data_IF_167464184321
#
_entry.id   IF_167464184321
#
_cell.length_a   1.000
_cell.length_b   1.000
_cell.length_c   1.000
_cell.angle_alpha   90.00
_cell.angle_beta   90.00
_cell.angle_gamma   90.00
#
_symmetry.space_group_name_H-M   'P 1'
#
loop_
_entity.id
_entity.type
_entity.pdbx_description
1 polymer ?
#
# COMPACT_ATOMS: atom_id res chain seq x y z
N UNK A 1 5.19 0.18 -13.28
CA UNK A 1 4.01 1.55 -13.04
C UNK A 1 2.90 0.65 -12.60
N UNK A 2 3.04 0.46 -11.33
CA UNK A 2 1.45 -0.24 -10.49
C UNK A 2 0.54 0.19 -10.14
N UNK A 3 -0.39 0.67 -10.79
CA UNK A 3 -2.29 1.16 -10.89
C UNK A 3 -2.28 0.49 -10.06
N UNK A 4 -3.23 0.76 -8.88
CA UNK A 4 -3.68 0.36 -7.81
C UNK A 4 -5.47 0.37 -8.26
N UNK A 5 -5.84 0.09 -9.37
CA UNK A 5 -7.34 -0.12 -10.11
C UNK A 5 -7.56 -1.48 -9.97
N UNK A 6 -8.96 -1.59 -9.40
CA UNK A 6 -9.46 -3.19 -10.34
C UNK A 6 -9.42 -2.86 -11.73
N UNK A 7 -9.29 -4.60 -12.15
CA UNK A 7 -8.62 -4.83 -13.62
C UNK A 7 -10.15 -4.15 -14.36
N UNK A 8 -9.65 -3.61 -15.53
CA UNK A 8 -10.66 -3.57 -16.53
C UNK A 8 -12.07 -2.65 -17.19
N UNK A 9 -12.13 -2.18 -15.91
CA UNK A 9 -13.43 -1.28 -16.18
C UNK A 9 -13.50 0.09 -16.18
N UNK A 10 -12.16 0.77 -15.31
CA UNK A 10 -11.99 2.00 -15.36
C UNK A 10 -11.47 2.54 -16.70
N UNK A 11 -11.46 4.03 -16.91
CA UNK A 11 -10.08 4.87 -17.52
C UNK A 11 -8.99 4.68 -16.72
N UNK A 12 -7.60 5.05 -16.98
CA UNK A 12 -6.71 4.46 -16.66
C UNK A 12 -6.56 5.77 -15.34
N UNK A 13 -5.97 5.45 -14.68
CA UNK A 13 -5.74 6.50 -13.50
C UNK A 13 -5.10 7.46 -13.49
N UNK A 14 -5.59 8.92 -12.80
CA UNK A 14 -4.99 10.44 -12.68
C UNK A 14 -4.19 10.75 -11.99
N UNK A 15 -3.01 9.86 -12.62
CA UNK A 15 -1.50 10.02 -11.56
C UNK A 15 -0.24 9.80 -12.16
N UNK A 16 0.86 10.20 -11.35
CA UNK A 16 2.32 10.07 -11.93
C UNK A 16 2.60 8.99 -11.25
N UNK A 17 3.64 8.27 -10.79
CA UNK A 17 3.96 7.32 -9.72
C UNK A 17 5.28 7.00 -9.99
N UNK A 18 6.38 7.63 -9.41
CA UNK A 18 7.88 7.08 -8.94
C UNK A 18 7.82 6.27 -7.69
N UNK A 19 8.34 4.60 -8.08
CA UNK A 19 8.12 3.59 -7.16
C UNK A 19 10.10 3.57 -7.03
N UNK A 20 10.18 3.01 -5.73
CA UNK A 20 11.20 2.61 -4.68
C UNK A 20 11.10 1.33 -4.49
N UNK A 21 11.95 0.51 -4.51
CA UNK A 21 11.64 -0.85 -3.83
C UNK A 21 13.19 -0.66 -2.78
N UNK A 22 13.12 -2.43 -2.13
CA UNK A 22 14.28 -2.71 -1.65
C UNK A 22 15.55 -2.78 -2.20
N UNK A 23 16.82 -2.10 -1.75
CA UNK A 23 18.00 -2.63 -2.45
C UNK A 23 18.64 -3.61 -2.27
N UNK A 24 18.35 -4.33 -1.07
CA UNK A 24 20.12 -5.50 -0.59
C UNK A 24 19.00 -7.01 -1.25
N UNK A 25 19.58 -7.01 -2.19
CA UNK A 25 19.25 -8.34 -2.67
C UNK A 25 19.14 -9.67 -2.33
N UNK A 26 18.47 -10.24 -2.29
CA UNK A 26 18.67 -11.83 -1.76
C UNK A 26 20.20 -12.92 -1.52
N UNK A 27 20.35 -12.34 -3.39
CA UNK A 27 21.44 -13.27 -4.00
C UNK A 27 20.60 -14.34 -4.90
N UNK A 28 19.44 -14.75 -4.73
CA UNK A 28 19.11 -15.37 -5.51
C UNK A 28 18.38 -14.75 -6.77
N UNK A 29 19.22 -14.50 -8.40
CA UNK A 29 18.72 -13.91 -9.72
C UNK A 29 17.59 -14.07 -9.82
N UNK A 30 16.83 -15.11 -9.62
CA UNK A 30 15.22 -15.43 -10.32
C UNK A 30 14.39 -14.31 -9.08
N UNK A 31 14.39 -14.32 -7.92
CA UNK A 31 13.82 -13.87 -6.73
C UNK A 31 14.55 -12.17 -6.49
N UNK A 32 15.41 -12.07 -7.03
CA UNK A 32 16.13 -10.31 -7.24
C UNK A 32 15.73 -9.17 -8.23
N UNK A 33 15.46 -10.57 -9.47
CA UNK A 33 14.82 -9.45 -10.80
C UNK A 33 13.32 -9.32 -10.57
N UNK A 34 12.38 -9.86 -9.49
CA UNK A 34 10.91 -9.41 -9.31
C UNK A 34 10.82 -8.28 -7.99
N UNK A 35 11.94 -8.97 -7.20
CA UNK A 35 11.55 -8.21 -5.88
C UNK A 35 12.29 -6.98 -5.37
N UNK A 36 13.65 -7.60 -5.78
CA UNK A 36 14.94 -6.22 -5.46
C UNK A 36 15.26 -5.80 -6.71
N UNK A 37 14.57 -5.38 -7.92
CA UNK A 37 15.26 -4.66 -8.64
C UNK A 37 16.23 -3.49 -8.45
N UNK A 38 17.19 -3.39 -9.07
CA UNK A 38 17.72 -2.07 -8.86
C UNK A 38 16.92 -1.13 -8.90
N UNK A 39 16.88 0.43 -7.81
CA UNK A 39 16.22 1.69 -8.07
C UNK A 39 16.94 2.46 -9.27
N UNK A 40 16.21 2.96 -9.82
CA UNK A 40 16.71 3.83 -10.77
C UNK A 40 16.50 6.07 -9.82
N UNK A 41 17.48 6.45 -10.04
CA UNK A 41 17.59 7.68 -9.20
C UNK A 41 17.92 8.55 -10.73
N UNK A 42 16.91 9.61 -10.24
CA UNK A 42 17.13 10.65 -11.40
C UNK A 42 18.22 11.98 -11.11
N UNK A 43 19.42 11.93 -12.21
CA UNK A 43 20.41 12.68 -11.76
C UNK A 43 20.18 13.92 -11.58
N UNK A 44 19.12 14.53 -12.05
CA UNK A 44 18.85 15.68 -11.45
C UNK A 44 18.50 16.30 -10.67
N UNK A 45 17.95 15.20 -9.39
CA UNK A 45 17.80 15.29 -8.19
C UNK A 45 18.55 14.61 -7.59
N UNK A 46 19.84 14.85 -7.07
CA UNK A 46 20.42 14.00 -6.59
C UNK A 46 20.60 13.70 -4.82
N UNK A 47 20.12 14.86 -4.34
CA UNK A 47 19.70 14.66 -2.80
C UNK A 47 18.33 13.65 -2.28
N UNK A 48 17.81 13.05 -3.75
CA UNK A 48 16.07 12.50 -3.88
C UNK A 48 16.46 11.23 -2.76
N UNK A 49 17.83 10.72 -3.42
CA UNK A 49 18.21 9.41 -2.65
C UNK A 49 18.65 9.49 -1.47
N UNK A 50 18.64 10.50 -0.33
CA UNK A 50 19.07 10.69 0.57
C UNK A 50 18.07 11.13 1.44
N UNK A 51 17.70 11.72 0.83
CA UNK A 51 16.42 12.04 1.43
C UNK A 51 15.26 10.63 1.53
N UNK A 52 14.91 10.12 0.46
CA UNK A 52 14.05 8.88 0.83
C UNK A 52 14.71 7.28 1.50
N UNK A 53 16.19 7.51 1.13
CA UNK A 53 16.58 6.25 2.47
C UNK A 53 15.87 7.00 3.70
N UNK A 54 16.39 7.48 4.40
CA UNK A 54 16.20 8.21 5.22
C UNK A 54 14.56 8.18 5.80
N UNK A 55 13.50 8.84 4.83
CA UNK A 55 12.41 8.42 5.62
C UNK A 55 12.12 6.77 5.15
N UNK A 56 12.63 6.35 4.21
CA UNK A 56 12.32 4.49 4.62
C UNK A 56 12.73 4.10 5.71
N UNK A 57 13.72 4.38 6.32
CA UNK A 57 14.20 3.99 7.60
C UNK A 57 13.45 4.06 8.70
N UNK A 58 12.79 5.49 8.40
CA UNK A 58 11.83 5.34 9.43
C UNK A 58 10.49 4.78 9.21
N UNK A 59 9.77 4.87 8.22
CA UNK A 59 8.46 4.31 7.58
C UNK A 59 8.54 2.62 8.13
N UNK A 60 9.98 1.83 7.94
CA UNK A 60 10.12 0.63 8.34
C UNK A 60 10.01 0.23 9.62
N UNK A 61 10.73 1.59 10.42
CA UNK A 61 10.73 1.09 11.92
C UNK A 61 8.58 1.34 12.34
N UNK A 62 8.17 2.28 11.80
CA UNK A 62 7.17 2.60 12.12
C UNK A 62 6.21 1.46 11.68
N UNK A 63 6.07 0.65 10.62
CA UNK A 63 5.56 -0.58 9.81
C UNK A 63 5.59 -1.62 11.26
N UNK A 64 6.90 -1.90 11.21
CA UNK A 64 6.90 -2.79 12.36
C UNK A 64 6.08 -2.59 13.81
N UNK A 65 6.67 -1.74 14.51
CA UNK A 65 5.76 -0.93 15.65
C UNK A 65 4.45 -1.39 15.25
N UNK A 66 4.00 -0.98 14.24
CA UNK A 66 2.61 -1.31 13.68
C UNK A 66 2.04 -2.77 13.65
N UNK A 67 3.16 -3.62 13.00
CA UNK A 67 2.55 -5.03 13.48
C UNK A 67 2.69 -5.84 14.93
N UNK A 68 3.84 -4.98 15.54
CA UNK A 68 3.69 -5.21 16.76
C UNK A 68 2.35 -4.88 17.87
N UNK A 69 2.14 -3.67 17.48
CA UNK A 69 0.73 -3.65 18.31
C UNK A 69 -0.50 -4.39 17.61
N UNK A 70 -0.63 -4.81 16.16
CA UNK A 70 -1.45 -5.73 15.43
C UNK A 70 -1.04 -6.76 16.47
N UNK A 71 -0.24 -7.30 16.82
CA UNK A 71 -0.09 -8.90 17.38
C UNK A 71 -0.77 -8.76 19.24
N UNK A 72 -0.31 -7.10 19.60
CA UNK A 72 -0.94 -7.17 20.93
C UNK A 72 -2.72 -7.08 20.65
N UNK A 73 -3.20 -6.71 19.78
CA UNK A 73 -4.47 -6.46 19.78
C UNK A 73 -4.80 -7.67 19.58
N UNK A 74 -4.82 -8.83 19.03
CA UNK A 74 -5.12 -10.03 18.93
C UNK A 74 -4.51 -10.85 20.07
N UNK A 75 -4.14 -10.29 21.09
CA UNK A 75 -3.63 -11.33 22.46
C UNK A 75 -2.60 -12.27 21.97
N UNK A 76 -1.70 -11.49 21.15
CA UNK A 76 -0.58 -12.62 20.76
C UNK A 76 0.46 -12.15 20.91
N UNK A 77 1.88 -12.86 21.05
CA UNK A 77 3.31 -12.19 21.54
C UNK A 77 3.62 -10.74 20.64
N UNK A 78 4.44 -9.83 21.16
CA UNK A 78 4.67 -9.06 20.61
C UNK A 78 5.05 -9.56 18.88
N UNK A 79 6.25 -9.72 19.12
CA UNK A 79 6.99 -10.55 17.79
C UNK A 79 6.16 -11.16 16.90
N UNK A 80 5.04 -11.58 16.89
CA UNK A 80 4.73 -12.88 16.23
C UNK A 80 4.62 -12.38 15.00
N UNK A 81 3.74 -11.20 14.36
CA UNK A 81 3.98 -10.78 12.86
C UNK A 81 5.39 -10.33 12.33
N UNK A 82 6.46 -9.69 13.20
CA UNK A 82 7.30 -9.21 13.03
C UNK A 82 8.76 -10.52 12.42
N UNK A 83 8.18 -11.10 12.95
CA UNK A 83 9.08 -12.69 12.75
C UNK A 83 9.39 -13.06 11.42
N UNK A 84 8.26 -12.42 11.03
CA UNK A 84 8.00 -13.25 9.35
C UNK A 84 8.27 -11.76 8.21
N UNK A 85 9.40 -10.56 9.06
CA UNK A 85 9.79 -9.40 8.37
C UNK A 85 10.96 -8.99 8.50
N UNK A 86 11.50 -10.10 8.75
CA UNK A 86 13.53 -9.92 9.04
C UNK A 86 14.08 -9.25 7.56
N UNK A 87 13.57 -9.23 6.34
CA UNK A 87 14.31 -9.13 5.31
C UNK A 87 12.88 -8.83 4.46
N UNK A 88 12.20 -7.86 4.86
CA UNK A 88 10.71 -7.77 4.14
C UNK A 88 10.95 -6.80 2.50
N UNK A 89 10.07 -7.32 2.05
CA UNK A 89 9.71 -6.83 0.83
C UNK A 89 8.84 -5.48 1.23
N UNK A 90 8.82 -4.50 0.21
CA UNK A 90 8.89 -3.42 0.36
C UNK A 90 8.23 -2.58 -0.83
N UNK A 91 7.27 -1.16 -0.66
CA UNK A 91 7.31 -0.73 -2.36
C UNK A 91 7.05 1.05 -1.77
N UNK A 92 7.47 1.34 -1.92
CA UNK A 92 7.46 2.59 -1.55
C UNK A 92 7.09 3.79 -2.93
N UNK A 93 5.90 4.46 -2.54
CA UNK A 93 5.78 5.27 -4.09
C UNK A 93 5.38 6.64 -3.64
N UNK A 94 6.23 8.00 -4.50
CA UNK A 94 5.95 8.93 -4.42
C UNK A 94 4.42 9.31 -5.62
N UNK A 95 3.32 9.66 -5.36
CA UNK A 95 2.49 9.47 -6.16
C UNK A 95 2.13 11.05 -5.95
N UNK A 96 1.86 11.82 -7.62
CA UNK A 96 2.08 12.90 -7.93
C UNK A 96 0.19 13.29 -8.56
N UNK A 97 -0.81 13.68 -8.01
CA UNK A 97 -2.03 14.11 -8.81
C UNK A 97 -1.75 15.32 -9.87
N UNK A 98 -1.94 15.16 -10.52
CA UNK A 98 -2.01 17.04 -11.30
C UNK A 98 -3.34 17.13 -11.09
N UNK A 99 -3.51 18.33 -11.32
CA UNK A 99 -4.45 19.12 -10.99
C UNK A 99 -5.23 19.58 -12.01
N UNK A 100 -6.37 19.71 -12.25
CA UNK A 100 -7.84 19.71 -13.35
C UNK A 100 -7.48 20.99 -14.19
N UNK A 101 -6.51 21.72 -14.19
CA UNK A 101 -6.04 22.56 -15.62
C UNK A 101 -4.93 21.74 -15.88
N UNK A 102 -4.58 20.72 -15.81
CA UNK A 102 -3.53 19.96 -16.45
C UNK A 102 -4.45 18.43 -16.96
N UNK A 103 -4.88 17.91 -15.95
CA UNK A 103 -5.75 16.76 -17.15
C UNK A 103 -7.02 17.04 -17.93
N UNK A 104 -7.37 18.01 -17.29
CA UNK A 104 -9.00 18.45 -18.14
C UNK A 104 -10.43 18.22 -17.80
N UNK A 105 -11.29 17.85 -17.90
CA UNK A 105 -12.52 16.93 -17.22
C UNK A 105 -12.03 15.94 -17.17
N UNK A 106 -12.14 14.94 -16.27
CA UNK A 106 -12.23 13.60 -15.99
C UNK A 106 -13.03 12.69 -16.90
N UNK A 107 -12.87 11.76 -17.35
CA UNK A 107 -14.16 10.70 -17.44
C UNK A 107 -14.73 10.12 -17.10
N UNK A 108 -16.00 9.90 -17.37
CA UNK A 108 -16.93 8.88 -16.47
C UNK A 108 -16.42 7.92 -15.83
N UNK A 109 -16.30 7.96 -14.71
CA UNK A 109 -15.96 6.91 -13.84
C UNK A 109 -14.57 6.86 -13.77
N UNK A 110 -13.29 7.48 -13.55
CA UNK A 110 -12.05 7.82 -14.22
C UNK A 110 -11.73 8.66 -12.36
N UNK A 111 -10.73 7.89 -11.59
CA UNK A 111 -10.65 8.72 -10.64
C UNK A 111 -8.65 9.06 -10.66
N UNK A 112 -8.38 9.38 -9.64
CA UNK A 112 -6.99 9.60 -8.81
C UNK A 112 -6.13 8.12 -8.92
N UNK A 113 -6.93 7.49 -8.39
CA UNK A 113 -7.05 6.05 -8.14
C UNK A 113 -8.22 5.45 -7.93
N UNK A 114 -8.12 4.40 -9.04
CA UNK A 114 -9.38 3.62 -8.64
C UNK A 114 -9.85 2.89 -7.10
N UNK A 115 -10.87 2.33 -7.11
CA UNK A 115 -11.36 1.83 -5.95
C UNK A 115 -10.26 0.08 -6.03
N UNK A 116 -9.69 0.15 -4.63
CA UNK A 116 -8.66 -1.49 -4.59
C UNK A 116 -8.94 -1.59 -3.27
N UNK A 117 -8.10 -2.47 -2.58
CA UNK A 117 -7.61 -2.90 -1.27
C UNK A 117 -5.90 -2.89 -1.95
N UNK A 118 -5.04 -2.65 -0.36
CA UNK A 118 -3.79 -2.70 -0.88
C UNK A 118 -3.60 -4.72 -0.57
N UNK A 119 -2.49 -4.99 -0.77
CA UNK A 119 -2.58 -6.43 -1.21
C UNK A 119 -1.33 -6.93 0.19
N UNK A 120 -0.61 -6.44 0.90
CA UNK A 120 0.32 -6.41 1.93
C UNK A 120 -0.46 -6.42 3.18
N UNK A 121 0.96 -6.39 4.06
CA UNK A 121 0.25 -6.17 5.64
C UNK A 121 -0.39 -4.70 6.35
N UNK A 122 0.49 -3.92 6.25
CA UNK A 122 -0.08 -2.39 6.63
C UNK A 122 1.01 -1.32 5.46
N UNK A 123 -0.10 -0.71 5.01
CA UNK A 123 0.37 0.96 4.67
C UNK A 123 0.02 2.03 5.20
N UNK A 124 1.44 2.92 5.19
CA UNK A 124 1.48 4.03 5.78
C UNK A 124 1.33 5.05 4.45
N UNK A 125 0.68 6.13 4.92
CA UNK A 125 0.31 7.14 3.87
C UNK A 125 1.13 8.43 4.62
N UNK A 126 1.53 9.24 3.67
CA UNK A 126 1.44 11.23 4.11
C UNK A 126 1.28 11.21 2.86
N UNK A 127 0.27 12.33 3.14
CA UNK A 127 -0.40 13.04 2.03
C UNK A 127 -0.29 14.71 2.16
N UNK A 128 -0.49 15.69 1.64
CA UNK A 128 -0.31 16.87 1.75
C UNK A 128 -1.47 17.45 2.04
N UNK A 129 -1.76 18.14 2.44
CA UNK A 129 -3.37 19.11 2.88
C UNK A 129 -3.76 19.59 1.94
N UNK A 130 -5.07 19.48 1.32
CA UNK A 130 -5.54 19.50 0.51
C UNK A 130 -7.07 18.65 0.32
N UNK A 131 -7.94 19.04 -0.66
CA UNK A 131 -9.23 18.60 -0.72
C UNK A 131 -8.81 17.28 -0.93
N UNK A 132 -8.46 16.94 -1.67
CA UNK A 132 -7.46 15.57 -1.83
C UNK A 132 -8.40 14.58 -2.25
N UNK A 133 -9.33 13.92 -1.53
CA UNK A 133 -10.70 12.72 -2.14
C UNK A 133 -10.35 11.69 -2.04
N UNK A 134 -9.29 11.25 -0.86
CA UNK A 134 -8.73 9.58 -0.14
C UNK A 134 -10.64 9.32 0.35
N UNK A 135 -10.98 8.18 -0.41
CA UNK A 135 -12.54 8.14 0.21
C UNK A 135 -11.97 6.16 1.21
N UNK A 136 -12.79 6.14 1.62
CA UNK A 136 -12.40 4.40 2.69
C UNK A 136 -14.06 4.02 2.32
N UNK A 137 -14.53 2.35 1.53
CA UNK A 137 -15.92 2.16 2.11
C UNK A 137 -16.22 0.84 3.41
N UNK A 138 -17.40 1.62 4.16
CA UNK A 138 -17.23 1.42 5.02
C UNK A 138 -18.64 -0.06 5.13
N UNK A 139 -18.27 -1.39 5.07
CA UNK A 139 -18.85 -2.12 5.10
C UNK A 139 -20.44 -2.53 4.41
N UNK A 140 -19.55 -2.08 3.21
CA UNK A 140 -21.71 -1.67 2.25
C UNK A 140 -22.48 -0.42 3.04
N UNK A 141 -21.72 0.60 3.84
CA UNK A 141 -22.31 2.00 4.06
C UNK A 141 -21.99 2.56 3.33
N UNK A 142 -21.45 2.25 2.19
CA UNK A 142 -20.64 3.36 0.91
C UNK A 142 -19.48 3.93 1.38
N UNK A 143 -18.95 4.93 0.09
CA UNK A 143 -17.34 5.82 0.43
C UNK A 143 -17.99 7.01 1.23
N UNK A 144 -17.04 6.81 2.35
CA UNK A 144 -16.85 8.30 3.32
C UNK A 144 -15.19 8.87 3.37
N UNK A 145 -15.68 10.29 3.13
CA UNK A 145 -13.87 10.51 3.36
C UNK A 145 -12.93 10.09 4.46
N UNK A 146 -11.97 9.67 4.33
CA UNK A 146 -11.01 9.33 5.16
C UNK A 146 -10.82 11.19 6.12
N UNK A 147 -10.46 10.60 7.18
CA UNK A 147 -10.27 12.18 8.30
C UNK A 147 -8.76 12.48 7.61
N UNK A 148 -8.66 13.41 7.78
CA UNK A 148 -6.91 14.56 7.70
C UNK A 148 -6.29 14.81 8.75
N UNK A 149 -5.08 13.93 9.29
CA UNK A 149 -4.54 15.31 10.00
C UNK A 149 -3.30 15.53 9.66
N UNK A 150 -2.49 16.67 9.79
CA UNK A 150 -1.46 17.21 9.24
C UNK A 150 -0.66 16.78 10.29
N UNK A 151 -0.42 15.85 11.48
CA UNK A 151 0.69 15.35 12.21
C UNK A 151 0.28 14.14 12.48
N UNK A 152 -0.35 13.16 11.31
CA UNK A 152 -0.77 12.00 11.81
C UNK A 152 -0.82 11.18 10.34
N UNK A 153 -0.03 9.88 10.23
CA UNK A 153 -0.19 9.09 9.03
C UNK A 153 -1.90 8.71 8.61
N UNK A 154 -1.96 8.28 7.87
CA UNK A 154 -3.20 7.72 7.49
C UNK A 154 -2.73 6.14 7.47
N UNK A 155 -3.50 5.01 8.11
CA UNK A 155 -3.08 3.89 8.45
C UNK A 155 -4.11 2.40 7.80
N UNK A 156 -3.67 2.06 6.94
CA UNK A 156 -4.76 0.55 6.54
C UNK A 156 -3.91 -0.54 6.35
N UNK A 157 -4.65 -1.91 6.20
CA UNK A 157 -4.47 -3.17 6.66
C UNK A 157 -4.61 -4.02 5.52
N UNK A 158 -3.52 -4.40 4.50
CA UNK A 158 -4.39 -4.95 3.76
C UNK A 158 -4.65 -6.53 3.25
N UNK A 159 -4.11 -6.89 1.96
CA UNK A 159 -5.12 -8.54 1.85
C UNK A 159 -4.62 -9.48 3.16
N UNK A 160 -3.05 -9.43 2.66
CA UNK A 160 -2.50 -10.53 3.39
C UNK A 160 -2.24 -10.79 4.81
N UNK A 161 -2.12 -9.62 5.37
CA UNK A 161 -2.65 -9.04 6.94
C UNK A 161 -4.20 -9.59 7.54
N UNK A 162 -4.97 -9.55 6.25
CA UNK A 162 -6.48 -9.65 6.59
C UNK A 162 -6.24 -11.14 6.40
N UNK A 163 -5.74 -12.10 5.99
CA UNK A 163 -5.75 -13.49 5.87
C UNK A 163 -5.03 -14.01 6.66
N UNK A 164 -3.58 -13.76 7.25
CA UNK A 164 -3.27 -14.12 8.17
C UNK A 164 -4.04 -14.11 9.62
N UNK A 165 -5.44 -13.14 9.41
CA UNK A 165 -5.86 -12.91 10.87
C UNK A 165 -7.16 -13.95 10.63
N UNK A 166 -6.72 -14.76 9.67
CA UNK A 166 -8.31 -15.72 9.65
C UNK A 166 -9.89 -15.00 9.07
N UNK A 167 -9.25 -13.50 8.20
CA UNK A 167 -10.29 -12.59 7.85
C UNK A 167 -10.95 -11.82 9.38
N UNK A 168 -10.76 -11.67 10.62
CA UNK A 168 -10.65 -10.70 11.53
C UNK A 168 -11.38 -9.83 11.12
N UNK A 169 -9.88 -9.26 10.69
CA UNK A 169 -9.92 -8.26 10.45
C UNK A 169 -10.05 -8.00 8.60
N UNK A 170 -10.11 -6.93 7.64
CA UNK A 170 -11.06 -6.42 6.62
C UNK A 170 -9.63 -5.77 5.93
N UNK A 171 -9.22 -6.10 4.83
CA UNK A 171 -8.24 -5.03 3.80
C UNK A 171 -8.79 -4.10 3.39
N UNK A 172 -9.06 -2.72 4.35
CA UNK A 172 -9.47 -1.64 3.95
C UNK A 172 -10.04 -1.12 2.40
N UNK A 173 -10.79 -1.42 1.70
CA UNK A 173 -11.22 -0.81 0.13
C UNK A 173 -11.18 0.85 0.40
N UNK A 174 -10.68 1.67 -0.61
CA UNK A 174 -10.48 2.82 -0.68
C UNK A 174 -10.04 2.80 -1.98
N UNK A 175 -9.98 4.51 -2.56
CA UNK A 175 -10.05 5.02 -3.36
C UNK A 175 -9.75 6.71 -3.71
N UNK A 176 -9.36 7.68 -4.47
CA UNK A 176 -8.67 8.69 -4.27
C UNK A 176 -9.69 9.23 -5.69
N UNK A 177 -10.76 9.99 -5.47
CA UNK A 177 -11.48 11.04 -6.38
C UNK A 177 -11.14 11.30 -7.30
N UNK A 178 -11.60 11.74 -8.33
CA UNK A 178 -10.63 12.68 -9.47
C UNK A 178 -10.69 14.22 -9.11
N UNK A 179 -9.58 15.07 -9.52
CA UNK A 179 -9.49 16.41 -8.89
C UNK A 179 -11.05 17.17 -8.74
N UNK A 180 -11.42 17.86 -8.13
CA UNK A 180 -12.63 18.44 -7.66
C UNK A 180 -12.66 20.03 -8.05
N UNK A 181 -13.74 20.16 -8.80
CA UNK A 181 -13.76 21.08 -9.90
C UNK A 181 -13.47 23.01 -8.99
N UNK A 182 -13.98 22.81 -7.43
CA UNK A 182 -13.72 23.56 -6.37
C UNK A 182 -12.00 24.09 -6.09
N UNK A 183 -11.44 23.22 -6.45
CA UNK A 183 -9.87 23.43 -6.17
C UNK A 183 -9.29 22.73 -7.58
N UNK A 184 -9.70 23.68 -8.28
CA UNK A 184 -8.75 23.38 -10.25
C UNK A 184 -8.03 23.51 -10.51
N UNK A 185 -6.61 23.87 -9.31
CA UNK A 185 -5.52 24.04 -9.14
C UNK A 185 -4.54 23.54 -8.68
N UNK A 186 -5.58 22.57 -7.78
CA UNK A 186 -4.85 21.87 -6.97
C UNK A 186 -3.89 20.46 -7.28
N UNK A 187 -2.59 20.57 -7.21
CA UNK A 187 -1.94 19.67 -7.10
C UNK A 187 -1.08 19.22 -6.07
N UNK A 188 -1.34 17.73 -5.53
CA UNK A 188 -0.79 17.23 -4.55
C UNK A 188 0.00 15.94 -4.56
N UNK A 189 0.71 15.95 -3.71
CA UNK A 189 1.99 14.70 -3.14
C UNK A 189 1.37 14.05 -2.46
N UNK A 190 1.25 12.14 -2.14
CA UNK A 190 1.49 11.02 -1.36
C UNK A 190 3.06 10.70 -1.43
N UNK A 191 2.96 10.50 -0.42
CA UNK A 191 4.20 8.94 0.26
C UNK A 191 3.32 8.11 0.63
N UNK A 192 3.53 6.89 -0.28
CA UNK A 192 2.51 5.66 0.15
C UNK A 192 3.70 4.40 0.35
N UNK A 193 3.76 4.06 1.82
CA UNK A 193 4.88 2.76 2.09
C UNK A 193 3.78 1.79 2.16
N UNK A 194 4.38 0.85 1.22
CA UNK A 194 3.63 -0.55 1.06
C UNK A 194 4.49 -1.41 1.67
N UNK A 195 4.17 -2.18 3.20
CA UNK A 195 4.69 -2.96 3.73
C UNK A 195 4.75 -4.59 3.87
N UNK A 196 5.49 -5.04 3.77
CA UNK A 196 5.42 -6.56 2.98
C UNK A 196 5.83 -7.46 4.15
N UNK A 197 5.73 -8.68 4.08
CA UNK A 197 6.33 -9.79 4.49
C UNK A 197 8.19 -10.61 3.91
N UNK A 198 8.73 -10.81 4.41
CA UNK A 198 9.76 -11.70 3.87
C UNK A 198 9.30 -12.34 2.62
N UNK A 199 9.57 -12.21 1.24
CA UNK A 199 9.54 -12.71 -0.04
C UNK A 199 9.00 -14.15 -0.08
N UNK A 200 9.25 -15.11 0.98
CA UNK A 200 9.37 -17.02 1.39
C UNK A 200 8.48 -17.20 2.76
N UNK A 201 7.90 -16.06 3.22
CA UNK A 201 7.03 -16.10 4.60
C UNK A 201 6.03 -16.79 4.48
N UNK A 202 6.09 -17.81 5.07
CA UNK A 202 4.62 -19.13 5.03
C UNK A 202 3.80 -18.44 6.00
N UNK A 203 2.80 -17.84 5.56
CA UNK A 203 1.57 -16.90 6.32
C UNK A 203 0.63 -18.53 6.82
N UNK A 204 0.37 -18.75 8.11
CA UNK A 204 -0.67 -19.39 8.10
C UNK A 204 -1.83 -18.84 9.17
N UNK A 205 -2.58 -19.14 8.01
CA UNK A 205 -4.59 -18.44 9.41
C UNK A 205 -4.40 -18.25 10.82
N UNK A 206 -4.63 -17.34 11.49
CA UNK A 206 -5.12 -17.49 12.85
C UNK A 206 -6.21 -18.32 13.18
N UNK A 207 -6.10 -19.72 14.01
CA UNK A 207 -7.28 -20.33 13.67
C UNK A 207 -8.43 -19.09 14.95
N UNK A 208 -9.49 -20.22 14.81
CA UNK A 208 -10.31 -19.23 15.98
C UNK A 208 -9.76 -19.97 17.15
N UNK A 209 -10.10 -19.42 18.60
CA UNK A 209 -10.73 -17.77 18.23
C UNK A 209 -10.28 -16.81 18.43
N UNK A 210 -9.10 -16.37 17.98
CA UNK A 210 -8.25 -15.88 17.08
C UNK A 210 -8.59 -14.80 16.01
N UNK A 211 -8.54 -15.72 15.02
CA UNK A 211 -9.17 -15.76 13.44
C UNK A 211 -10.85 -16.29 13.51
N UNK A 212 -11.24 -15.71 12.62
CA UNK A 212 -12.68 -16.18 12.28
C UNK A 212 -12.90 -17.21 11.68
N UNK A 213 -11.66 -17.67 10.87
CA UNK A 213 -12.19 -19.12 9.60
C UNK A 213 -11.04 -19.82 9.59
N UNK A 214 -11.17 -20.94 9.96
CA UNK A 214 -10.67 -22.20 10.15
C UNK A 214 -10.29 -22.63 9.03
N UNK A 215 -10.87 -22.73 8.10
CA UNK A 215 -10.61 -23.39 6.68
C UNK A 215 -9.63 -22.43 5.48
N UNK A 216 -8.79 -21.62 5.93
CA UNK A 216 -8.20 -20.52 4.77
C UNK A 216 -6.67 -21.31 4.95
N UNK A 217 -6.21 -21.67 3.80
CA UNK A 217 -4.91 -22.56 3.21
C UNK A 217 -3.53 -21.66 3.64
N UNK A 218 -2.75 -21.99 4.25
CA UNK A 218 -1.17 -21.19 4.26
C UNK A 218 -1.09 -20.37 2.72
N UNK A 219 -0.55 -19.81 3.07
CA UNK A 219 0.25 -18.92 2.04
C UNK A 219 1.41 -18.34 2.11
N UNK A 220 2.43 -18.40 0.89
CA UNK A 220 3.70 -18.29 0.76
C UNK A 220 3.45 -16.13 0.05
N UNK A 221 4.12 -15.80 0.76
CA UNK A 221 3.75 -14.02 0.80
C UNK A 221 4.23 -13.65 -0.87
N UNK A 222 5.02 -13.85 -1.68
CA UNK A 222 5.20 -13.55 -2.39
C UNK A 222 4.54 -14.12 -3.90
N UNK A 223 4.38 -15.33 -3.83
CA UNK A 223 3.00 -15.93 -4.45
C UNK A 223 1.79 -14.91 -4.52
N UNK A 224 1.27 -15.02 -2.75
CA UNK A 224 0.16 -14.49 -2.60
C UNK A 224 0.07 -12.73 -3.49
N UNK A 225 1.53 -11.57 -2.95
CA UNK A 225 1.56 -10.75 -3.50
C UNK A 225 1.66 -10.21 -5.58
N UNK A 226 2.05 -11.69 -6.12
CA UNK A 226 2.19 -11.63 -7.14
C UNK A 226 0.75 -12.27 -8.34
N UNK A 227 0.34 -13.05 -7.40
CA UNK A 227 -1.57 -13.55 -8.19
C UNK A 227 -2.05 -11.85 -8.07
N UNK A 228 -2.12 -11.01 -6.77
CA UNK A 228 -2.77 -9.71 -7.12
C UNK A 228 -2.59 -8.55 -8.26
N UNK A 229 -0.78 -8.77 -8.32
CA UNK A 229 -0.45 -7.64 -9.00
C UNK A 229 -0.44 -8.11 -10.36
N UNK A 230 -0.31 -9.22 -10.60
CA UNK A 230 -0.95 -9.56 -12.21
C UNK A 230 -2.53 -9.71 -12.07
N UNK A 231 -3.08 -9.69 -11.29
CA UNK A 231 -4.80 -9.45 -11.93
C UNK A 231 -4.78 -8.10 -11.98
N UNK A 232 -4.58 -7.05 -11.75
CA UNK A 232 -4.08 -5.30 -12.13
C UNK A 232 -3.32 -4.99 -13.03
N UNK A 233 -2.32 -6.19 -13.68
CA UNK A 233 -1.62 -5.58 -14.84
C UNK A 233 -1.87 -5.94 -15.90
N UNK A 234 -3.71 -6.27 -16.60
CA UNK A 234 -4.09 -6.84 -17.56
C UNK A 234 -4.72 -6.00 -18.35
#
# INVERSE_FOLDING_TARGET
MFGGGEAAEFPPDLKESFAIGPATPTGDPSIDAVWFPPNVWPSEVPELRTAAERYLAAMTAVSRDLLELCAAALGLPRDTLTALAEHPTWTFNINRYPPLTEVGEPLPGQFRIGPHTDFGTVTVLDREPGAGGLQVDIDGGGWVDAPYDPDAFTVNIGDLLAHWTGLRWRSGRHRVLPPQAQAPHEELVSLVFFFELDHDALVTPLPPPVGRRADLPPVVSAPFLRERLDAISV
#
